data_IF_680556020551
#
_entry.id   IF_680556020551
#
_cell.length_a   1.000
_cell.length_b   1.000
_cell.length_c   1.000
_cell.angle_alpha   90.00
_cell.angle_beta   90.00
_cell.angle_gamma   90.00
#
_symmetry.space_group_name_H-M   'P 1'
#
loop_
_entity.id
_entity.type
_entity.pdbx_description
1 polymer ?
#
# COMPACT_ATOMS: atom_id res chain seq x y z
N UNK A 1 -15.45 -24.16 -20.86
CA UNK A 1 -15.42 -22.87 -20.48
C UNK A 1 -13.73 -21.96 -20.08
N UNK A 2 -13.07 -21.76 -20.97
CA UNK A 2 -11.68 -20.84 -20.70
C UNK A 2 -12.24 -19.70 -20.14
N UNK A 3 -11.87 -19.59 -18.65
CA UNK A 3 -11.88 -18.34 -17.66
C UNK A 3 -10.70 -17.75 -18.19
N UNK A 4 -10.79 -16.76 -18.80
CA UNK A 4 -9.66 -15.87 -19.19
C UNK A 4 -9.73 -14.88 -17.85
N UNK A 5 -8.43 -15.21 -17.77
CA UNK A 5 -8.26 -14.18 -16.32
C UNK A 5 -7.56 -13.31 -16.97
N UNK A 6 -8.83 -12.39 -17.30
CA UNK A 6 -8.24 -10.69 -17.53
C UNK A 6 -7.78 -10.06 -16.50
N UNK A 7 -6.78 -9.21 -16.17
CA UNK A 7 -6.72 -8.56 -14.96
C UNK A 7 -6.58 -7.19 -15.72
N UNK A 8 -7.65 -6.02 -14.72
CA UNK A 8 -7.27 -4.60 -14.96
C UNK A 8 -6.03 -4.11 -14.04
N UNK A 9 -5.34 -4.07 -15.10
CA UNK A 9 -3.51 -3.51 -14.67
C UNK A 9 -3.59 -1.89 -13.93
N UNK A 10 -4.76 -1.07 -14.98
CA UNK A 10 -4.46 0.45 -14.57
C UNK A 10 -5.44 0.48 -13.68
N UNK A 11 -6.41 -0.20 -13.01
CA UNK A 11 -6.95 -0.44 -11.48
C UNK A 11 -6.04 -1.00 -10.54
N UNK A 12 -5.30 -1.81 -10.99
CA UNK A 12 -3.94 -2.12 -9.87
C UNK A 12 -3.11 -1.24 -9.95
N UNK A 13 -2.76 -0.32 -10.80
CA UNK A 13 -1.90 1.02 -10.36
C UNK A 13 -2.68 2.32 -9.94
N UNK A 14 -3.98 2.17 -10.21
CA UNK A 14 -4.62 3.55 -8.88
C UNK A 14 -4.99 2.55 -7.77
N UNK A 15 -5.59 1.72 -7.78
CA UNK A 15 -5.08 0.87 -5.97
C UNK A 15 -3.93 1.47 -5.34
N UNK A 16 -2.45 0.90 -5.94
CA UNK A 16 -1.17 1.04 -5.68
C UNK A 16 -1.11 2.90 -5.74
N UNK A 17 -1.11 3.77 -6.06
CA UNK A 17 -1.46 5.44 -5.99
C UNK A 17 -2.50 5.78 -4.13
N UNK A 18 -3.23 5.23 -4.38
CA UNK A 18 -4.21 5.38 -3.65
C UNK A 18 -3.66 4.78 -2.37
N UNK A 19 -2.92 3.64 -1.83
CA UNK A 19 -2.64 2.60 -1.11
C UNK A 19 -1.25 3.25 -0.43
N UNK A 20 -0.56 4.04 -1.51
CA UNK A 20 0.82 5.28 -1.67
C UNK A 20 0.52 6.31 -0.42
N UNK A 21 -0.69 6.93 -1.07
CA UNK A 21 -1.17 8.35 -0.31
C UNK A 21 -1.78 8.02 1.14
N UNK A 22 -2.52 7.08 1.33
CA UNK A 22 -3.14 6.54 2.77
C UNK A 22 -1.86 6.29 3.29
N UNK A 23 -0.61 5.83 2.57
CA UNK A 23 0.51 5.15 4.19
C UNK A 23 1.36 6.36 4.32
N UNK A 24 1.27 7.67 3.28
CA UNK A 24 1.78 8.74 3.56
C UNK A 24 1.18 9.63 4.58
N UNK A 25 -0.46 9.15 4.49
CA UNK A 25 -0.88 9.90 5.39
C UNK A 25 -1.01 9.35 7.04
N UNK A 26 -0.38 8.40 6.99
CA UNK A 26 -0.74 7.69 8.57
C UNK A 26 0.70 7.80 9.08
N UNK A 27 1.94 7.95 8.05
CA UNK A 27 3.09 8.14 9.39
C UNK A 27 3.56 9.55 9.27
N UNK A 28 2.28 10.37 8.72
CA UNK A 28 2.57 11.92 8.69
C UNK A 28 1.91 12.38 10.06
N UNK A 29 1.03 11.64 10.86
CA UNK A 29 0.32 12.19 11.95
C UNK A 29 0.90 12.12 13.16
N UNK A 30 1.49 13.46 13.60
CA UNK A 30 2.35 13.99 14.82
C UNK A 30 1.27 13.32 16.00
N UNK A 31 2.15 12.69 16.70
CA UNK A 31 1.57 12.25 18.37
C UNK A 31 1.49 13.68 19.08
N UNK A 32 0.70 13.84 19.80
CA UNK A 32 0.18 15.07 20.69
C UNK A 32 1.14 15.04 21.85
N UNK A 33 2.54 16.03 21.94
CA UNK A 33 3.01 16.17 22.89
C UNK A 33 1.88 16.91 24.51
N UNK A 34 1.40 15.68 25.07
CA UNK A 34 0.82 16.00 26.49
C UNK A 34 1.80 16.87 27.62
N UNK A 35 2.38 17.64 27.71
CA UNK A 35 3.33 18.69 28.66
C UNK A 35 3.04 18.36 30.00
N UNK A 36 2.03 17.73 30.39
CA UNK A 36 1.40 17.96 32.01
C UNK A 36 2.29 17.23 32.86
N UNK A 37 2.50 17.73 34.14
CA UNK A 37 3.17 17.20 34.75
C UNK A 37 2.47 16.15 36.14
N UNK A 38 1.20 15.55 35.97
CA UNK A 38 0.88 14.84 36.68
C UNK A 38 0.92 13.47 36.17
N UNK A 39 0.67 12.40 37.26
CA UNK A 39 0.40 11.16 36.94
C UNK A 39 -0.08 10.40 36.15
N UNK A 40 -1.43 11.16 35.43
CA UNK A 40 -1.79 10.47 34.45
C UNK A 40 -1.08 10.91 33.36
N UNK A 41 -0.42 11.90 32.92
CA UNK A 41 -0.32 12.32 31.56
C UNK A 41 1.34 11.11 31.27
N UNK A 42 1.77 10.46 31.86
CA UNK A 42 2.49 9.73 31.68
C UNK A 42 1.64 8.45 30.80
N UNK A 43 0.41 8.16 31.41
CA UNK A 43 -0.24 6.76 30.92
C UNK A 43 -0.40 7.53 29.43
N UNK A 44 -1.06 8.36 29.79
CA UNK A 44 -1.29 9.07 28.29
C UNK A 44 -0.35 9.21 26.85
N UNK A 45 1.15 9.39 27.08
CA UNK A 45 2.83 9.61 26.43
C UNK A 45 2.70 8.43 26.24
N UNK A 46 2.14 7.08 26.91
CA UNK A 46 2.05 5.94 26.85
C UNK A 46 0.99 5.10 25.62
N UNK A 47 0.10 5.31 25.57
CA UNK A 47 -0.78 5.53 24.89
C UNK A 47 -0.65 6.09 23.58
N UNK A 48 -0.43 7.83 23.24
CA UNK A 48 0.04 8.17 21.88
C UNK A 48 1.38 7.37 21.58
N UNK A 49 2.36 7.16 22.16
CA UNK A 49 3.51 6.16 21.64
C UNK A 49 2.92 5.22 21.05
N UNK A 50 2.32 3.88 21.94
CA UNK A 50 1.52 3.18 21.12
C UNK A 50 0.77 3.42 19.83
N UNK A 51 0.29 4.20 19.41
CA UNK A 51 -0.80 4.99 18.28
C UNK A 51 0.37 4.98 17.62
N UNK A 52 1.17 6.40 17.79
CA UNK A 52 2.20 6.07 16.65
C UNK A 52 2.62 5.09 16.42
N UNK A 53 3.13 4.13 17.34
CA UNK A 53 3.71 2.82 16.57
C UNK A 53 2.77 1.88 15.78
N UNK A 54 1.66 2.03 16.10
CA UNK A 54 0.74 1.14 15.58
C UNK A 54 0.44 1.62 14.10
N UNK A 55 0.58 3.12 14.10
CA UNK A 55 0.03 3.74 12.36
C UNK A 55 1.30 3.55 11.96
N UNK A 56 2.30 3.32 12.30
CA UNK A 56 4.14 3.50 11.48
C UNK A 56 3.86 1.60 11.27
N UNK A 57 3.47 0.79 11.75
CA UNK A 57 3.50 -0.73 11.05
C UNK A 57 2.06 -0.60 10.14
N UNK A 58 1.07 -0.03 10.77
CA UNK A 58 0.27 0.52 9.36
C UNK A 58 0.81 0.50 7.89
N UNK A 59 1.29 1.78 8.21
CA UNK A 59 1.52 2.75 6.92
C UNK A 59 2.42 1.69 6.24
N UNK A 60 3.95 0.82 7.07
CA UNK A 60 4.28 0.17 6.04
C UNK A 60 3.52 -1.23 5.28
N UNK A 61 2.75 -1.33 6.58
CA UNK A 61 1.62 -2.78 5.43
C UNK A 61 1.64 -2.20 4.32
N UNK A 62 0.62 -1.22 4.13
CA UNK A 62 0.27 -0.61 3.18
C UNK A 62 0.74 -0.23 1.82
N UNK A 63 2.17 0.58 2.08
CA UNK A 63 2.79 0.74 1.41
C UNK A 63 3.48 -0.23 0.63
N UNK A 64 3.69 -1.63 1.11
CA UNK A 64 4.61 -3.02 0.59
C UNK A 64 3.55 -3.65 -0.02
N UNK A 65 1.77 -3.23 0.56
CA UNK A 65 0.62 -3.75 -0.31
C UNK A 65 0.96 -2.81 -1.86
N UNK A 66 1.12 -1.65 -2.05
CA UNK A 66 1.43 -0.81 -2.98
C UNK A 66 2.17 -0.99 -3.87
N UNK A 67 3.46 -2.00 -3.72
CA UNK A 67 4.49 -1.91 -4.21
C UNK A 67 4.01 -3.31 -4.71
N UNK A 68 3.53 -4.57 -4.06
CA UNK A 68 2.96 -5.26 -4.41
C UNK A 68 1.83 -5.51 -5.50
N UNK A 69 1.31 -4.08 -5.68
CA UNK A 69 -0.32 -3.84 -6.72
C UNK A 69 0.94 -3.65 -8.16
N UNK A 70 1.76 -2.88 -8.07
CA UNK A 70 2.48 -2.41 -9.09
C UNK A 70 2.92 -3.04 -9.63
N UNK A 71 4.16 -4.01 -9.13
CA UNK A 71 4.56 -5.23 -9.65
C UNK A 71 3.97 -6.28 -10.16
N UNK A 72 2.83 -6.91 -9.32
CA UNK A 72 1.33 -7.37 -10.35
C UNK A 72 0.88 -6.87 -11.60
N UNK A 73 1.03 -5.81 -11.86
CA UNK A 73 0.53 -4.70 -12.94
C UNK A 73 1.74 -4.92 -13.94
N UNK A 74 3.09 -4.62 -13.17
CA UNK A 74 3.63 -4.77 -14.31
C UNK A 74 3.93 -6.17 -14.70
N UNK A 75 3.68 -7.43 -14.27
CA UNK A 75 3.90 -9.31 -14.78
C UNK A 75 3.13 -9.06 -15.36
N UNK A 76 1.33 -9.18 -15.40
CA UNK A 76 0.39 -9.21 -16.28
C UNK A 76 0.49 -8.49 -17.51
N UNK A 77 0.98 -7.57 -17.27
CA UNK A 77 1.30 -6.33 -18.55
C UNK A 77 2.17 -6.82 -19.99
N UNK A 78 3.07 -7.48 -18.73
CA UNK A 78 4.71 -8.34 -19.88
C UNK A 78 4.09 -9.33 -20.61
N UNK A 79 3.42 -10.53 -19.95
CA UNK A 79 2.73 -12.00 -20.32
C UNK A 79 1.20 -11.51 -21.08
N UNK A 80 0.66 -10.39 -21.25
CA UNK A 80 0.20 -10.13 -22.63
C UNK A 80 0.58 -9.74 -23.60
N UNK A 81 1.86 -8.28 -22.95
CA UNK A 81 2.67 -8.09 -24.46
C UNK A 81 3.16 -9.52 -25.17
N UNK A 82 3.86 -10.11 -24.55
CA UNK A 82 4.28 -11.48 -24.74
C UNK A 82 3.72 -12.53 -25.67
N UNK A 83 2.73 -12.51 -25.04
CA UNK A 83 1.53 -13.49 -25.67
C UNK A 83 1.07 -12.98 -27.03
N UNK A 84 1.07 -12.08 -27.11
CA UNK A 84 0.15 -11.20 -27.99
C UNK A 84 1.26 -11.18 -29.31
N UNK A 85 2.64 -10.54 -28.74
CA UNK A 85 3.78 -11.09 -29.95
C UNK A 85 3.70 -12.18 -30.47
N UNK A 86 3.57 -13.06 -29.58
CA UNK A 86 3.74 -15.21 -29.95
C UNK A 86 2.95 -15.33 -30.49
N UNK A 87 1.55 -15.07 -30.60
CA UNK A 87 0.71 -14.89 -31.50
C UNK A 87 0.67 -14.41 -32.71
N UNK A 88 0.88 -13.31 -32.98
CA UNK A 88 1.32 -12.49 -34.01
C UNK A 88 2.46 -12.97 -34.98
N UNK A 89 3.62 -13.69 -34.52
CA UNK A 89 4.71 -14.17 -35.07
C UNK A 89 4.22 -15.63 -35.73
N UNK A 90 2.96 -16.56 -35.18
CA UNK A 90 2.82 -17.65 -36.03
C UNK A 90 1.60 -17.42 -36.88
N UNK A 91 1.34 -16.13 -37.48
CA UNK A 91 0.11 -15.45 -38.18
C UNK A 91 0.89 -15.47 -39.60
#
# INVERSE_FOLDING_TARGET
>A
MTERLSVDNQGLNAAAADSAEIAGSLGSTVAGASSGSQPSHAGVSAIDAALASARDRQATRVSNHAQYMRLGSGVYRRTDDEAAATVVRTI
#
